data_IF_374122701836
#
_entry.id   IF_374122701836
#
_cell.length_a   1.000
_cell.length_b   1.000
_cell.length_c   1.000
_cell.angle_alpha   90.00
_cell.angle_beta   90.00
_cell.angle_gamma   90.00
#
_symmetry.space_group_name_H-M   'P 1'
#
loop_
_entity.id
_entity.type
_entity.pdbx_description
1 polymer ?
#
# COMPACT_ATOMS: atom_id res chain seq x y z
N UNK A 1 -10.65 7.69 11.85
CA UNK A 1 -9.95 6.71 13.23
C UNK A 1 -9.08 6.16 11.58
N UNK A 2 -7.70 6.55 11.82
CA UNK A 2 -6.78 5.82 11.14
C UNK A 2 -6.56 4.25 12.10
N UNK A 3 -6.14 3.81 10.51
CA UNK A 3 -5.68 2.09 10.63
C UNK A 3 -4.67 1.55 12.26
N UNK A 4 -4.22 2.71 12.41
CA UNK A 4 -3.27 2.09 14.42
C UNK A 4 -4.26 2.51 15.02
N UNK A 5 -5.28 3.24 14.86
CA UNK A 5 -6.65 3.49 15.92
C UNK A 5 -7.46 2.44 15.93
N UNK A 6 -7.59 1.68 14.84
CA UNK A 6 -8.48 1.01 14.48
C UNK A 6 -8.05 -0.47 14.97
N UNK A 7 -7.01 -0.83 14.61
CA UNK A 7 -6.05 -2.02 15.27
C UNK A 7 -6.15 -1.71 17.40
N UNK A 8 -5.96 -0.29 17.40
CA UNK A 8 -5.93 -0.37 18.91
C UNK A 8 -7.49 -0.68 19.14
N UNK A 9 -8.24 -0.65 19.10
CA UNK A 9 -9.60 -0.32 19.80
C UNK A 9 -10.17 -1.67 19.28
N UNK A 10 -9.49 -2.84 18.32
CA UNK A 10 -9.25 -4.67 17.95
C UNK A 10 -8.92 -4.84 19.50
N UNK A 11 -7.73 -4.87 19.79
CA UNK A 11 -7.05 -5.19 20.95
C UNK A 11 -8.19 -5.07 22.57
N UNK A 12 -8.19 -3.51 22.50
CA UNK A 12 -9.19 -3.51 23.28
C UNK A 12 -10.38 -4.01 24.00
N UNK A 13 -11.05 -4.50 22.85
CA UNK A 13 -12.17 -5.31 22.52
C UNK A 13 -12.30 -6.64 23.39
N UNK A 14 -10.80 -6.79 22.92
CA UNK A 14 -10.18 -8.32 23.34
C UNK A 14 -9.42 -8.87 24.48
N UNK A 15 -9.90 -7.75 25.31
CA UNK A 15 -9.50 -7.55 26.86
C UNK A 15 -7.85 -7.57 26.77
N UNK A 16 -7.05 -6.46 25.34
CA UNK A 16 -5.73 -6.67 26.14
C UNK A 16 -4.75 -7.59 25.12
N UNK A 17 -5.49 -9.11 24.66
CA UNK A 17 -5.16 -9.61 23.75
C UNK A 17 -5.17 -9.71 22.40
N UNK A 18 -4.30 -9.09 21.81
CA UNK A 18 -4.62 -8.68 20.54
C UNK A 18 -4.65 -10.31 19.23
N UNK A 19 -3.53 -10.87 19.70
CA UNK A 19 -4.37 -12.33 18.96
C UNK A 19 -5.26 -13.09 18.94
N UNK A 20 -5.93 -12.92 20.21
CA UNK A 20 -7.79 -13.26 20.11
C UNK A 20 -8.61 -13.20 19.17
N UNK A 21 -9.74 -13.14 18.99
CA UNK A 21 -10.34 -12.40 17.97
C UNK A 21 -9.75 -12.68 16.71
N UNK A 22 -10.46 -11.68 15.43
CA UNK A 22 -10.15 -11.65 13.78
C UNK A 22 -10.68 -10.11 14.11
N UNK A 23 -9.66 -9.54 13.30
CA UNK A 23 -10.11 -8.26 13.03
C UNK A 23 -10.24 -8.15 11.19
N UNK A 24 -12.04 -7.92 11.33
CA UNK A 24 -12.21 -7.60 10.10
C UNK A 24 -12.14 -6.17 9.08
N UNK A 25 -10.82 -5.34 8.94
CA UNK A 25 -11.03 -3.58 8.71
C UNK A 25 -12.10 -3.63 7.93
N UNK A 26 -12.64 -2.39 7.98
CA UNK A 26 -13.75 -1.76 6.60
C UNK A 26 -13.74 -0.28 6.60
N UNK A 27 -14.88 -0.10 5.98
CA UNK A 27 -15.07 1.47 5.47
C UNK A 27 -13.43 1.67 4.53
N UNK A 28 -12.40 1.14 3.54
CA UNK A 28 -11.67 1.34 2.90
C UNK A 28 -12.30 0.43 1.63
N UNK A 29 -11.50 0.58 0.53
CA UNK A 29 -11.53 -0.32 -0.57
C UNK A 29 -12.98 -0.31 -1.42
N UNK A 30 -14.25 0.45 -1.38
CA UNK A 30 -14.88 0.40 -1.99
C UNK A 30 -14.70 2.23 -2.96
N UNK A 31 -15.42 3.00 -2.38
CA UNK A 31 -14.69 4.57 -2.13
C UNK A 31 -13.56 4.92 -2.00
N UNK A 32 -13.46 6.19 -2.62
CA UNK A 32 -12.13 7.25 -2.18
C UNK A 32 -12.71 8.34 -1.40
N UNK A 33 -12.90 8.56 0.25
CA UNK A 33 -13.32 9.19 0.99
C UNK A 33 -12.87 10.23 1.43
N UNK A 34 -11.44 10.10 1.51
CA UNK A 34 -10.29 10.67 2.45
C UNK A 34 -9.27 10.98 1.17
N UNK A 35 -7.78 12.42 1.26
CA UNK A 35 -7.19 12.37 0.64
C UNK A 35 -5.67 11.61 0.95
N UNK A 36 -6.06 10.58 1.02
CA UNK A 36 -4.85 9.54 0.78
C UNK A 36 -4.98 8.66 -0.11
N UNK A 37 -3.64 8.03 -0.70
CA UNK A 37 -3.49 6.48 -1.48
C UNK A 37 -4.47 5.85 -1.07
N UNK A 38 -5.07 5.17 -2.32
CA UNK A 38 -6.23 4.35 -2.02
C UNK A 38 -5.65 2.96 -1.39
N UNK A 39 -4.34 2.25 -1.47
CA UNK A 39 -4.22 1.54 -1.00
C UNK A 39 -3.30 1.33 0.56
N UNK A 40 -3.05 2.70 0.72
CA UNK A 40 -2.08 3.12 2.46
C UNK A 40 -3.29 2.87 3.30
N UNK A 41 -4.75 2.68 3.83
CA UNK A 41 -5.36 1.90 5.11
C UNK A 41 -5.29 0.48 4.95
N UNK A 42 -5.20 -0.06 3.63
CA UNK A 42 -4.92 -1.55 3.79
C UNK A 42 -3.54 -1.89 4.33
N UNK A 43 -2.59 -1.47 3.83
CA UNK A 43 -1.18 -1.65 3.88
C UNK A 43 -1.08 -1.12 5.82
N UNK A 44 -1.10 -0.18 5.95
CA UNK A 44 -1.17 0.49 7.26
C UNK A 44 -1.81 -0.33 8.70
N UNK A 45 -2.90 -0.93 8.06
CA UNK A 45 -3.87 -2.06 8.87
C UNK A 45 -2.63 -2.90 8.95
N UNK A 46 -2.33 -3.67 8.32
CA UNK A 46 -1.70 -5.17 8.08
C UNK A 46 -0.23 -4.61 9.45
N UNK A 47 0.54 -3.73 8.52
CA UNK A 47 1.31 -2.93 9.70
C UNK A 47 1.02 -2.82 11.06
N UNK A 48 0.05 -2.62 11.52
CA UNK A 48 -0.08 -2.02 12.53
C UNK A 48 -0.60 -3.31 13.05
N UNK A 49 -1.25 -4.31 13.13
CA UNK A 49 -1.75 -5.66 13.25
C UNK A 49 -0.46 -6.59 13.51
N UNK A 50 0.44 -6.56 12.04
CA UNK A 50 1.87 -7.34 12.87
C UNK A 50 2.39 -6.83 13.90
N UNK A 51 2.78 -5.38 14.19
CA UNK A 51 3.61 -4.98 15.75
C UNK A 51 3.03 -5.63 16.55
N UNK A 52 1.76 -6.14 16.76
CA UNK A 52 0.79 -6.26 18.02
C UNK A 52 0.89 -8.20 18.01
N UNK A 53 0.54 -8.66 16.86
CA UNK A 53 0.26 -10.03 16.98
C UNK A 53 -1.14 -10.11 16.56
N UNK A 54 -2.03 -9.22 16.13
CA UNK A 54 -3.55 -9.26 15.53
C UNK A 54 -3.18 -10.14 14.51
N UNK A 55 -4.55 -10.87 14.78
CA UNK A 55 -5.09 -11.82 13.32
C UNK A 55 -6.05 -10.64 12.65
N UNK A 56 -5.66 -10.40 11.23
CA UNK A 56 -5.83 -9.43 10.25
C UNK A 56 -7.11 -10.56 8.90
N UNK A 57 -8.33 -10.31 8.50
CA UNK A 57 -8.90 -10.81 7.79
C UNK A 57 -8.84 -9.84 6.67
N UNK A 58 -8.85 -10.55 5.48
CA UNK A 58 -8.29 -9.36 4.26
C UNK A 58 -9.30 -10.24 2.93
N UNK A 59 -10.66 -10.51 3.08
CA UNK A 59 -11.02 -11.01 1.97
C UNK A 59 -11.46 -10.38 0.85
N UNK A 60 -11.03 -11.21 -0.35
CA UNK A 60 -10.97 -10.30 -1.60
C UNK A 60 -13.13 -9.95 -1.66
N UNK A 61 -13.15 -9.07 -2.51
CA UNK A 61 -14.65 -8.57 -2.76
C UNK A 61 -15.43 -9.33 -2.93
N UNK A 62 -16.37 -9.80 -2.16
CA UNK A 62 -17.41 -11.08 -2.78
C UNK A 62 -16.62 -12.31 -1.76
N UNK A 63 -15.64 -12.58 -1.67
CA UNK A 63 -14.88 -13.58 -0.65
C UNK A 63 -15.78 -14.05 0.36
N UNK A 64 -16.03 -14.99 0.55
CA UNK A 64 -16.78 -15.82 1.90
C UNK A 64 -15.62 -16.51 2.63
N UNK A 65 -15.95 -16.04 3.87
CA UNK A 65 -14.52 -16.59 4.70
C UNK A 65 -15.43 -16.61 6.10
N UNK A 66 -15.18 -17.80 7.55
CA UNK A 66 -15.49 -17.77 8.72
C UNK A 66 -14.43 -17.36 9.48
N UNK A 67 -14.76 -16.75 10.65
CA UNK A 67 -13.95 -16.30 11.31
C UNK A 67 -12.96 -17.27 12.16
N UNK A 68 -13.40 -18.50 12.60
CA UNK A 68 -13.38 -19.72 13.35
C UNK A 68 -12.78 -20.65 12.48
N UNK A 69 -12.49 -20.81 11.10
CA UNK A 69 -11.77 -21.26 9.68
C UNK A 69 -10.39 -20.86 9.49
N UNK A 70 -9.77 -21.00 8.18
CA UNK A 70 -8.70 -20.48 8.02
C UNK A 70 -9.08 -18.53 7.14
N UNK A 71 -8.40 -17.47 7.74
CA UNK A 71 -8.54 -16.41 7.74
C UNK A 71 -7.60 -16.16 6.41
N UNK A 72 -8.39 -15.32 5.32
CA UNK A 72 -8.20 -14.72 3.94
C UNK A 72 -6.94 -13.62 4.56
N UNK A 73 -5.65 -13.52 4.65
CA UNK A 73 -4.83 -12.76 4.60
C UNK A 73 -3.98 -12.20 3.44
N UNK A 74 -3.98 -12.41 2.07
CA UNK A 74 -4.09 -12.10 0.97
C UNK A 74 -3.93 -10.51 0.79
N UNK A 75 -3.28 -9.53 0.60
CA UNK A 75 -3.57 -8.04 -0.07
C UNK A 75 -3.48 -7.83 -0.96
N UNK A 76 -4.65 -8.01 -1.69
CA UNK A 76 -5.62 -8.49 -2.99
C UNK A 76 -5.09 -6.99 -3.85
N UNK A 77 -5.45 -5.73 -2.76
CA UNK A 77 -5.61 -4.44 -3.33
C UNK A 77 -4.14 -4.06 -3.85
N UNK A 78 -3.11 -4.45 -3.47
CA UNK A 78 -1.57 -4.27 -4.36
C UNK A 78 -1.97 -4.61 -5.84
N UNK A 79 -2.71 -5.53 -6.26
CA UNK A 79 -3.06 -6.18 -7.26
C UNK A 79 -3.50 -4.65 -8.51
N UNK A 80 -4.75 -4.41 -7.39
CA UNK A 80 -5.59 -3.61 -8.02
C UNK A 80 -5.29 -1.85 -8.08
N UNK A 81 -3.99 -1.68 -7.17
CA UNK A 81 -3.80 -0.22 -6.95
C UNK A 81 -2.26 -0.09 -7.56
N UNK A 82 -2.14 -0.92 -8.68
CA UNK A 82 -0.98 -0.76 -9.67
C UNK A 82 -1.52 0.43 -10.65
N UNK A 83 -0.10 1.44 -10.96
CA UNK A 83 -0.52 2.15 -11.99
C UNK A 83 -0.48 1.47 -13.19
N UNK A 84 -1.23 1.58 -14.17
CA UNK A 84 -0.71 1.57 -15.55
C UNK A 84 1.00 1.34 -16.36
N UNK A 85 1.35 0.48 -16.79
CA UNK A 85 1.95 0.52 -17.49
C UNK A 85 1.99 1.50 -18.71
N UNK A 86 2.89 2.11 -18.68
CA UNK A 86 2.50 3.70 -19.64
C UNK A 86 1.87 4.43 -19.63
N UNK A 87 1.44 5.04 -18.44
CA UNK A 87 0.45 6.34 -18.27
C UNK A 87 0.83 7.15 -18.87
N UNK A 88 0.72 8.19 -19.81
CA UNK A 88 1.25 9.16 -20.16
C UNK A 88 1.42 10.54 -19.23
N UNK A 89 0.77 10.65 -18.00
CA UNK A 89 1.02 11.35 -17.16
C UNK A 89 2.02 11.00 -16.02
N UNK A 90 2.45 10.35 -16.14
CA UNK A 90 3.86 9.99 -15.40
C UNK A 90 4.30 10.81 -15.58
N UNK A 91 5.17 11.43 -14.30
CA UNK A 91 6.23 12.44 -14.53
C UNK A 91 7.56 11.04 -15.08
N UNK A 92 7.80 12.12 -16.69
CA UNK A 92 9.33 11.45 -17.12
C UNK A 92 10.01 11.26 -16.11
N UNK A 93 10.23 10.07 -14.99
CA UNK A 93 11.87 9.82 -14.54
C UNK A 93 12.79 10.10 -15.63
N UNK A 94 13.64 11.13 -15.46
CA UNK A 94 14.62 11.92 -16.73
C UNK A 94 15.98 10.71 -16.06
N UNK A 95 15.91 9.19 -16.63
CA UNK A 95 16.83 8.48 -16.33
C UNK A 95 17.92 9.08 -17.03
N UNK A 96 18.56 10.40 -16.37
CA UNK A 96 19.94 10.81 -16.52
C UNK A 96 20.96 9.68 -17.44
N UNK A 97 21.34 9.33 -18.33
CA UNK A 97 22.20 8.81 -19.41
C UNK A 97 22.63 10.11 -19.97
N UNK A 98 23.47 10.73 -19.67
CA UNK A 98 24.55 11.50 -20.50
C UNK A 98 25.54 10.76 -21.23
N UNK A 99 24.88 10.64 -22.40
CA UNK A 99 25.68 10.18 -23.10
C UNK A 99 25.80 10.89 -25.01
N UNK A 100 26.77 11.95 -25.03
CA UNK A 100 27.73 11.37 -25.83
C UNK A 100 28.87 12.69 -25.49
N UNK A 101 30.04 12.19 -25.15
CA UNK A 101 30.94 13.15 -25.07
C UNK A 101 31.46 13.11 -26.68
N UNK A 102 31.51 14.32 -27.01
CA UNK A 102 31.68 15.32 -28.45
C UNK A 102 32.41 16.95 -27.66
N UNK A 103 33.92 16.66 -27.56
CA UNK A 103 34.16 18.17 -27.16
C UNK A 103 34.09 18.87 -28.92
N UNK A 104 33.41 19.89 -29.15
CA UNK A 104 33.89 20.85 -30.20
C UNK A 104 34.83 21.32 -30.03
N UNK A 105 35.63 21.17 -31.25
CA UNK A 105 36.81 21.86 -30.90
C UNK A 105 36.44 23.41 -31.33
N UNK A 106 37.54 24.17 -30.24
CA UNK A 106 37.60 25.88 -30.05
C UNK A 106 37.91 26.50 -31.24
N UNK A 107 37.59 26.95 -32.39
CA UNK A 107 37.39 28.04 -33.24
C UNK A 107 38.41 28.87 -32.80
N UNK A 108 40.01 28.78 -32.14
CA UNK A 108 40.72 29.74 -31.98
C UNK A 108 42.13 28.94 -31.62
N UNK A 109 42.56 28.63 -33.42
CA UNK A 109 43.62 28.74 -33.62
C UNK A 109 44.33 28.33 -34.83
N UNK A 110 45.03 29.34 -35.29
CA UNK A 110 45.22 29.70 -36.50
C UNK A 110 46.14 28.56 -37.19
N UNK A 111 46.41 28.94 -38.70
CA UNK A 111 47.61 29.13 -39.35
C UNK A 111 48.76 28.56 -39.42
#
# INVERSE_FOLDING_TARGET
MTPEEGVRAHRDLQGGDAAAGVMLPIHWATFNLAPHPWAEPGEDTLGAAARIGARVASPAPGEPFEPGAAVPGTPWWRASSQRPAGDPTAPTTADGKVRDGELMPSMDDAQ
#
